data_IF_318619596362
#
_entry.id   IF_318619596362
#
_cell.length_a   1.000
_cell.length_b   1.000
_cell.length_c   1.000
_cell.angle_alpha   90.00
_cell.angle_beta   90.00
_cell.angle_gamma   90.00
#
_symmetry.space_group_name_H-M   'P 1'
#
loop_
_entity.id
_entity.type
_entity.pdbx_description
1 polymer ?
#
# COMPACT_ATOMS: atom_id res chain seq x y z
N UNK A 1 -13.08 -12.40 5.32
CA UNK A 1 -11.44 -12.58 5.07
C UNK A 1 -11.47 -11.02 4.42
N UNK A 2 -10.87 -10.12 5.33
CA UNK A 2 -10.34 -8.68 4.91
C UNK A 2 -9.62 -8.71 3.90
N UNK A 3 -9.80 -8.08 2.87
CA UNK A 3 -8.96 -7.18 2.07
C UNK A 3 -8.87 -5.63 1.96
N UNK A 4 -7.39 -5.46 2.56
CA UNK A 4 -7.31 -3.79 2.21
C UNK A 4 -7.18 -3.29 0.46
N UNK A 5 -8.41 -1.98 0.33
CA UNK A 5 -8.43 -2.28 -1.13
C UNK A 5 -7.81 -0.64 -1.32
N UNK A 6 -6.39 -0.53 -2.06
CA UNK A 6 -5.67 0.58 -2.36
C UNK A 6 -5.79 0.89 -3.70
N UNK A 7 -6.11 2.46 -4.39
CA UNK A 7 -5.65 3.18 -4.95
C UNK A 7 -4.68 3.34 -5.66
N UNK A 8 -4.02 3.52 -6.73
CA UNK A 8 -2.22 4.05 -7.02
C UNK A 8 -2.44 4.80 -8.78
N UNK A 9 -1.73 5.63 -8.64
CA UNK A 9 -1.43 6.56 -9.73
C UNK A 9 -0.62 5.25 -10.58
N UNK A 10 -0.26 5.78 -11.89
CA UNK A 10 0.63 4.76 -12.96
C UNK A 10 1.95 4.25 -12.28
N UNK A 11 2.40 5.23 -11.93
CA UNK A 11 4.01 4.95 -11.73
C UNK A 11 4.34 3.86 -10.53
N UNK A 12 3.73 4.24 -9.20
CA UNK A 12 3.85 3.60 -8.44
C UNK A 12 3.29 2.20 -9.15
N UNK A 13 2.13 1.89 -9.37
CA UNK A 13 1.22 0.88 -9.65
C UNK A 13 2.44 -0.37 -10.65
N UNK A 14 2.98 0.78 -11.95
CA UNK A 14 3.90 -0.21 -12.53
C UNK A 14 4.79 -0.70 -11.96
N UNK A 15 5.68 0.11 -10.74
CA UNK A 15 7.19 -0.60 -9.90
C UNK A 15 6.51 -1.84 -9.07
N UNK A 16 5.52 -1.59 -8.22
CA UNK A 16 4.66 -2.48 -7.65
C UNK A 16 4.52 -3.64 -8.44
N UNK A 17 3.98 -3.33 -9.70
CA UNK A 17 3.49 -5.29 -10.22
C UNK A 17 4.72 -5.72 -10.37
N UNK A 18 6.07 -5.08 -10.89
CA UNK A 18 7.41 -5.98 -11.37
C UNK A 18 7.80 -6.34 -10.24
N UNK A 19 7.20 -6.39 -8.59
CA UNK A 19 7.87 -7.03 -7.38
C UNK A 19 8.97 -6.00 -7.05
N UNK A 20 9.40 -5.16 -7.73
CA UNK A 20 10.60 -3.96 -6.97
C UNK A 20 9.93 -3.43 -5.81
N UNK A 21 8.93 -2.80 -5.66
CA UNK A 21 8.63 -2.35 -4.33
C UNK A 21 7.63 -2.66 -3.60
N UNK A 22 7.60 -3.27 -2.60
CA UNK A 22 7.34 -4.41 -1.66
C UNK A 22 6.84 -3.66 -0.85
N UNK A 23 6.62 -2.21 -0.42
CA UNK A 23 6.20 -1.57 1.18
C UNK A 23 5.26 -0.63 -0.24
N UNK A 24 4.15 -0.02 0.42
CA UNK A 24 3.41 0.64 0.23
C UNK A 24 3.25 1.75 1.52
N UNK A 25 3.69 3.19 0.68
CA UNK A 25 3.53 3.87 2.01
C UNK A 25 2.27 5.10 1.58
N UNK A 26 2.11 5.73 2.88
CA UNK A 26 0.68 6.06 2.70
C UNK A 26 1.21 7.21 4.20
N UNK A 27 0.89 8.31 4.17
CA UNK A 27 1.00 9.39 4.66
C UNK A 27 0.14 9.44 6.00
N UNK A 28 -0.13 9.85 7.14
CA UNK A 28 -0.74 9.67 8.21
C UNK A 28 -1.78 10.48 7.90
N UNK A 29 -3.28 10.19 7.74
CA UNK A 29 -4.64 11.26 7.76
C UNK A 29 -5.65 9.88 8.68
N UNK A 30 -6.47 10.74 9.15
CA UNK A 30 -7.68 9.77 9.48
C UNK A 30 -8.18 8.67 8.38
N UNK A 31 -8.38 9.05 7.06
CA UNK A 31 -8.93 8.36 6.05
C UNK A 31 -8.12 7.20 6.16
N UNK A 32 -6.75 7.08 6.14
CA UNK A 32 -5.40 5.80 5.87
C UNK A 32 -6.07 5.13 7.30
N UNK A 33 -5.52 5.71 8.71
CA UNK A 33 -5.87 5.16 9.79
C UNK A 33 -7.30 4.69 10.16
N UNK A 34 -8.41 4.75 9.70
CA UNK A 34 -9.79 4.06 9.50
C UNK A 34 -9.55 2.94 8.62
N UNK A 35 -8.71 3.13 7.81
CA UNK A 35 -8.64 1.69 7.01
C UNK A 35 -8.13 0.35 7.32
N UNK A 36 -6.24 1.40 8.16
CA UNK A 36 -5.18 0.13 9.00
C UNK A 36 -5.83 -0.68 10.06
N UNK A 37 -6.66 0.85 10.97
CA UNK A 37 -7.05 0.39 12.59
C UNK A 37 -8.71 0.71 12.88
N UNK A 38 -9.32 -0.08 13.56
CA UNK A 38 -10.72 -0.28 14.15
C UNK A 38 -10.90 0.64 15.35
N UNK A 39 -12.32 1.06 15.46
CA UNK A 39 -12.45 2.31 16.51
C UNK A 39 -11.75 1.56 17.93
N UNK A 40 -11.01 0.85 18.16
CA UNK A 40 -10.60 0.22 19.44
C UNK A 40 -8.72 0.38 19.41
N UNK A 41 -8.14 0.85 17.94
CA UNK A 41 -7.18 1.27 17.94
C UNK A 41 -6.09 -0.31 17.26
N UNK A 42 -6.79 -0.93 17.18
CA UNK A 42 -6.24 -1.94 16.75
C UNK A 42 -6.06 -2.19 14.97
N UNK A 43 -4.82 -2.86 14.85
CA UNK A 43 -5.08 -3.00 13.86
C UNK A 43 -5.18 -4.29 13.14
N UNK A 44 -6.21 -4.02 12.31
CA UNK A 44 -7.51 -4.67 11.18
C UNK A 44 -6.79 -6.48 10.29
N UNK A 45 -7.04 -7.01 10.46
CA UNK A 45 -6.76 -8.41 10.54
C UNK A 45 -6.89 -8.79 8.92
N UNK A 46 -6.15 -8.41 7.81
CA UNK A 46 -6.16 -8.50 6.40
C UNK A 46 -5.19 -9.56 6.47
N UNK A 47 -5.83 -10.43 5.25
CA UNK A 47 -4.43 -11.39 4.56
C UNK A 47 -4.20 -10.66 3.57
N UNK A 48 -5.03 -9.64 2.71
CA UNK A 48 -4.55 -9.29 1.37
C UNK A 48 -4.39 -7.77 0.97
N UNK A 49 -3.55 -7.42 0.17
CA UNK A 49 -3.87 -5.78 -0.31
C UNK A 49 -4.19 -5.92 -1.43
N UNK A 50 -5.53 -5.43 -2.31
CA UNK A 50 -5.80 -5.57 -3.78
C UNK A 50 -5.26 -3.77 -3.80
N UNK A 51 -4.42 -3.57 -5.08
CA UNK A 51 -4.37 -2.34 -5.87
C UNK A 51 -5.00 -2.59 -7.19
N UNK A 52 -5.41 -0.88 -7.06
CA UNK A 52 -6.35 -0.59 -8.79
C UNK A 52 -5.06 0.41 -9.20
N UNK A 53 -5.36 0.20 -9.96
CA UNK A 53 -4.55 1.57 -11.07
C UNK A 53 -5.89 2.36 -11.80
N UNK A 54 -5.81 3.38 -11.03
CA UNK A 54 -6.84 4.58 -11.13
C UNK A 54 -8.36 4.05 -10.23
N UNK A 55 -9.31 4.70 -10.99
CA UNK A 55 -10.72 4.48 -10.43
C UNK A 55 -11.18 4.48 -11.19
N UNK A 56 -12.55 3.12 -10.89
CA UNK A 56 -13.36 2.90 -12.39
C UNK A 56 -13.09 0.96 -12.48
N UNK A 57 -14.48 0.61 -13.10
CA UNK A 57 -14.68 -0.83 -12.57
C UNK A 57 -13.59 -1.50 -13.91
N UNK A 58 -12.98 -1.02 -14.78
CA UNK A 58 -12.17 -1.89 -16.03
C UNK A 58 -10.87 -1.19 -15.36
N UNK A 59 -10.35 -0.95 -14.51
CA UNK A 59 -9.01 -0.87 -14.05
C UNK A 59 -8.11 -1.05 -14.15
N UNK A 60 -6.92 -1.57 -14.25
CA UNK A 60 -5.68 -2.86 -13.64
C UNK A 60 -5.84 -2.92 -12.27
N UNK A 61 -5.82 -4.25 -11.82
CA UNK A 61 -6.04 -4.48 -10.47
C UNK A 61 -4.72 -6.11 -10.61
N UNK A 62 -3.83 -5.65 -9.24
CA UNK A 62 -3.47 -7.11 -8.53
C UNK A 62 -3.70 -7.02 -7.12
N UNK A 63 -2.92 -8.13 -6.81
CA UNK A 63 -3.35 -8.56 -5.16
C UNK A 63 -1.97 -9.02 -4.39
N UNK A 64 -1.66 -8.63 -3.45
CA UNK A 64 -0.71 -8.79 -2.51
C UNK A 64 -0.71 -9.72 -1.36
N UNK A 65 0.37 -10.73 -0.82
CA UNK A 65 -0.20 -10.66 0.59
C UNK A 65 -0.61 -9.70 1.85
N UNK A 66 -0.83 -9.65 2.46
CA UNK A 66 -0.70 -8.75 3.83
C UNK A 66 0.62 -8.91 4.54
N UNK A 67 1.56 -8.31 5.24
CA UNK A 67 2.43 -8.37 5.55
C UNK A 67 2.63 -7.71 7.33
N UNK A 68 1.69 -6.78 7.33
CA UNK A 68 1.79 -5.38 8.48
C UNK A 68 2.23 -4.04 8.62
N UNK A 69 1.90 -3.54 9.24
CA UNK A 69 2.70 -2.13 9.14
C UNK A 69 3.12 -1.92 10.08
N UNK A 70 4.43 -0.80 9.65
CA UNK A 70 5.22 -0.10 10.35
C UNK A 70 4.64 1.72 10.08
N UNK A 71 5.65 2.05 11.15
CA UNK A 71 5.06 3.49 11.12
C UNK A 71 6.75 4.31 11.21
N UNK A 72 7.14 5.48 10.51
CA UNK A 72 7.97 6.04 10.35
C UNK A 72 8.34 7.80 9.81
N UNK A 73 9.14 8.34 10.35
CA UNK A 73 8.46 9.34 9.89
C UNK A 73 9.63 10.28 8.94
N UNK A 74 9.73 9.16 8.69
CA UNK A 74 11.12 9.43 7.40
C UNK A 74 11.15 8.44 6.36
N UNK A 75 10.84 8.81 5.36
CA UNK A 75 11.24 7.62 4.08
C UNK A 75 11.60 8.47 2.51
N UNK A 76 12.59 7.61 2.53
CA UNK A 76 13.62 8.24 1.06
C UNK A 76 13.49 6.86 0.32
N UNK A 77 12.66 6.53 -0.89
CA UNK A 77 12.88 5.45 -1.22
C UNK A 77 13.07 5.59 -2.70
N UNK A 78 13.93 5.84 -3.85
CA UNK A 78 13.97 5.82 -5.29
C UNK A 78 13.87 4.75 -5.92
N UNK A 79 13.11 4.01 -6.96
CA UNK A 79 12.82 2.97 -7.76
C UNK A 79 13.29 3.32 -8.99
N UNK A 80 13.35 1.73 -9.72
CA UNK A 80 14.02 2.18 -11.07
C UNK A 80 13.23 2.79 -12.05
N UNK A 81 11.98 3.14 -12.17
CA UNK A 81 11.11 3.35 -13.00
C UNK A 81 10.93 5.47 -12.98
N UNK A 82 11.82 5.97 -11.69
CA UNK A 82 11.87 7.03 -11.39
C UNK A 82 11.19 7.96 -10.03
N UNK A 83 10.15 6.73 -9.70
CA UNK A 83 9.51 6.90 -8.58
C UNK A 83 10.34 7.25 -7.51
N UNK A 84 10.18 8.35 -6.95
CA UNK A 84 10.90 8.67 -5.72
C UNK A 84 9.85 8.62 -4.29
N UNK A 85 9.81 8.17 -3.36
CA UNK A 85 8.92 8.36 -2.28
C UNK A 85 9.90 8.82 -1.25
N UNK A 86 9.42 10.43 -1.07
CA UNK A 86 10.28 10.89 -0.05
C UNK A 86 9.23 11.69 0.87
N UNK A 87 8.93 11.64 1.85
CA UNK A 87 8.40 11.81 3.10
C UNK A 87 9.05 11.96 4.32
N UNK A 88 8.64 13.47 4.85
CA UNK A 88 9.26 13.63 5.91
C UNK A 88 8.32 14.05 7.50
N UNK A 89 7.38 13.10 7.51
CA UNK A 89 6.24 12.81 8.41
C UNK A 89 5.75 11.52 8.40
N UNK A 90 5.08 11.39 9.47
CA UNK A 90 4.52 10.45 10.08
C UNK A 90 3.89 9.77 9.01
N UNK A 91 4.32 8.45 8.22
CA UNK A 91 3.82 7.74 7.03
C UNK A 91 3.95 6.15 7.68
N UNK A 92 2.84 5.41 6.98
CA UNK A 92 2.24 4.12 7.79
C UNK A 92 3.39 3.87 6.27
N UNK A 93 3.64 2.23 6.77
CA UNK A 93 4.61 1.25 5.68
C UNK A 93 3.67 0.08 5.94
N UNK A 94 3.28 -0.22 4.52
CA UNK A 94 2.27 -1.30 4.81
C UNK A 94 3.14 -2.53 3.83
N UNK A 95 3.54 -3.53 4.48
CA UNK A 95 4.24 -4.27 4.15
C UNK A 95 3.53 -5.60 3.36
N UNK A 96 3.86 -5.58 1.85
CA UNK A 96 3.69 -6.67 1.06
C UNK A 96 4.81 -8.38 0.78
N UNK A 97 3.93 -9.18 0.84
CA UNK A 97 4.62 -10.43 0.31
C UNK A 97 4.26 -10.80 -1.09
N UNK A 98 4.17 -11.85 -1.25
CA UNK A 98 3.94 -12.72 -2.93
C UNK A 98 3.31 -11.91 -3.49
N UNK A 99 2.86 -11.80 -4.78
CA UNK A 99 1.38 -11.65 -5.57
C UNK A 99 0.90 -13.03 -5.43
N UNK A 100 -0.29 -12.97 -5.18
CA UNK A 100 -1.59 -13.70 -5.51
C UNK A 100 -2.55 -13.99 -6.39
N UNK A 101 -2.83 -14.55 -7.05
CA UNK A 101 -3.62 -14.86 -8.13
C UNK A 101 -5.07 -15.73 -7.59
N UNK A 102 -6.36 -14.58 -7.37
CA UNK A 102 -7.30 -15.04 -7.30
C UNK A 102 -8.33 -15.36 -7.64
#
# INVERSE_FOLDING_TARGET
MATLKLTLSKIPFDVMITGEKKTEYRRASKWIESRLYDKYRNLRNYMYVEFTNGYGKDKPRFTCEFKGVTVSDRVDELYSNGLHVDTHEKTYCIHLGERVFL
#
